data_IF_000932862921
#
_entry.id   IF_000932862921
#
_cell.length_a   1.000
_cell.length_b   1.000
_cell.length_c   1.000
_cell.angle_alpha   90.00
_cell.angle_beta   90.00
_cell.angle_gamma   90.00
#
_symmetry.space_group_name_H-M   'P 1'
#
loop_
_entity.id
_entity.type
_entity.pdbx_description
1 polymer ?
#
# COMPACT_ATOMS: atom_id res chain seq x y z
N UNK A 1 10.34 -8.92 -2.69
CA UNK A 1 11.42 -8.37 -3.36
C UNK A 1 12.04 -7.19 -3.39
N UNK A 2 14.05 -6.81 -3.63
CA UNK A 2 14.29 -5.61 -3.64
C UNK A 2 14.14 -5.11 -5.22
N UNK A 3 13.80 -4.17 -5.31
CA UNK A 3 14.28 -2.82 -6.58
C UNK A 3 14.77 -1.87 -6.19
N UNK A 4 16.19 -1.87 -6.97
CA UNK A 4 17.02 -0.59 -7.54
C UNK A 4 16.33 -0.34 -9.01
N UNK A 5 15.93 1.39 -8.80
CA UNK A 5 15.67 1.72 -9.89
C UNK A 5 16.60 3.18 -10.38
N UNK A 6 17.22 3.49 -11.49
CA UNK A 6 18.28 4.20 -11.58
C UNK A 6 17.35 5.67 -11.91
N UNK A 7 16.28 5.26 -12.18
CA UNK A 7 15.27 6.53 -12.93
C UNK A 7 13.87 6.19 -13.62
N UNK A 8 13.15 7.17 -13.67
CA UNK A 8 13.33 9.19 -13.79
C UNK A 8 13.39 9.20 -12.09
N UNK A 9 13.57 10.64 -12.31
CA UNK A 9 13.93 11.72 -11.13
C UNK A 9 12.75 11.75 -10.36
N UNK A 10 11.72 11.80 -11.53
CA UNK A 10 10.29 12.49 -10.84
C UNK A 10 9.29 11.09 -12.14
N UNK A 11 8.45 10.68 -11.09
CA UNK A 11 7.92 9.69 -11.75
C UNK A 11 6.62 9.92 -12.14
N UNK A 12 6.14 8.99 -13.37
CA UNK A 12 4.95 9.26 -14.17
C UNK A 12 3.68 9.28 -13.06
N UNK A 13 3.38 8.21 -11.97
CA UNK A 13 2.62 8.44 -10.68
C UNK A 13 3.18 9.02 -9.42
N UNK A 14 2.97 10.04 -9.00
CA UNK A 14 3.35 10.56 -8.04
C UNK A 14 3.19 11.39 -7.07
N UNK A 15 3.25 11.53 -5.61
CA UNK A 15 2.65 13.27 -4.80
C UNK A 15 3.00 14.26 -5.13
N UNK A 16 2.57 15.04 -4.85
CA UNK A 16 2.89 16.32 -5.31
C UNK A 16 2.28 17.23 -4.43
N UNK A 17 2.92 18.24 -3.64
CA UNK A 17 2.15 18.67 -1.89
C UNK A 17 2.61 20.15 -2.78
N UNK A 18 1.56 20.92 -1.83
CA UNK A 18 1.34 22.59 -1.93
C UNK A 18 1.27 23.06 -0.37
N UNK A 19 1.72 24.59 0.27
CA UNK A 19 1.55 24.41 1.98
C UNK A 19 -0.02 24.64 1.35
N UNK A 20 -0.02 24.57 3.29
CA UNK A 20 -1.41 24.36 3.60
C UNK A 20 -1.91 22.88 3.95
N UNK A 21 -1.09 22.49 3.95
CA UNK A 21 -1.22 20.96 4.09
C UNK A 21 -1.94 20.06 3.02
N UNK A 22 -1.84 20.53 1.57
CA UNK A 22 -2.00 19.91 0.45
C UNK A 22 -1.17 19.11 -0.38
N UNK A 23 -2.30 17.84 -0.71
CA UNK A 23 -1.58 16.71 -1.62
C UNK A 23 -2.38 16.33 -2.62
N UNK A 24 -1.54 15.95 -3.77
CA UNK A 24 -2.31 15.30 -4.45
C UNK A 24 -1.86 14.33 -5.42
N UNK A 25 -2.37 13.42 -5.64
CA UNK A 25 -2.00 12.38 -6.91
C UNK A 25 -1.90 12.72 -7.97
N UNK A 26 -0.76 12.53 -8.61
CA UNK A 26 -0.84 12.74 -10.29
C UNK A 26 -0.25 11.69 -11.02
N UNK A 27 -0.99 11.06 -12.30
CA UNK A 27 -0.57 10.30 -13.16
C UNK A 27 -0.75 10.71 -14.63
N UNK A 28 0.63 10.70 -15.13
CA UNK A 28 0.48 11.23 -16.29
C UNK A 28 0.57 12.74 -16.67
N UNK A 29 1.15 13.27 -15.48
CA UNK A 29 0.72 14.99 -15.60
C UNK A 29 -1.20 15.33 -15.30
N UNK A 30 -2.22 14.21 -14.57
CA UNK A 30 -3.45 14.30 -14.55
C UNK A 30 -3.54 14.10 -12.84
N UNK A 31 -4.46 15.11 -12.25
CA UNK A 31 -4.61 14.85 -10.79
C UNK A 31 -5.93 13.24 -10.86
N UNK A 32 -5.28 12.35 -9.90
CA UNK A 32 -6.05 11.43 -9.56
C UNK A 32 -6.94 11.50 -8.51
N UNK A 33 -5.86 11.73 -7.56
CA UNK A 33 -6.45 11.71 -5.97
C UNK A 33 -6.17 13.35 -5.67
N UNK A 34 -6.95 14.25 -4.71
CA UNK A 34 -6.63 14.65 -3.84
C UNK A 34 -6.59 14.45 -2.18
N UNK A 35 -5.92 15.02 -1.90
CA UNK A 35 -5.55 15.08 0.20
C UNK A 35 -5.37 16.16 0.75
N UNK A 36 -6.26 16.60 1.61
CA UNK A 36 -5.37 17.71 2.46
C UNK A 36 -5.48 17.09 4.09
N UNK A 37 -4.78 17.81 4.55
CA UNK A 37 -4.16 16.75 5.98
C UNK A 37 -5.40 18.21 6.85
N UNK A 38 -6.17 17.30 7.88
CA UNK A 38 -7.27 18.09 8.65
C UNK A 38 -6.04 18.81 9.81
N UNK A 39 -7.22 19.71 9.82
CA UNK A 39 -6.49 20.79 11.10
C UNK A 39 -6.21 20.20 12.70
N UNK A 40 -6.72 19.08 12.82
CA UNK A 40 -6.67 18.03 14.25
C UNK A 40 -5.64 17.26 14.34
N UNK A 41 -4.57 16.89 12.73
CA UNK A 41 -3.43 16.23 12.60
C UNK A 41 -3.53 14.66 12.59
N UNK A 42 -5.12 14.43 13.09
CA UNK A 42 -5.85 12.88 13.25
C UNK A 42 -5.96 12.51 11.93
N UNK A 43 -5.69 12.67 10.50
CA UNK A 43 -6.14 12.41 9.43
C UNK A 43 -6.08 13.29 8.54
N UNK A 44 -6.59 12.94 7.38
CA UNK A 44 -6.91 13.28 5.58
C UNK A 44 -7.97 13.58 5.44
N UNK A 45 -8.28 14.31 4.35
CA UNK A 45 -9.07 14.23 3.88
C UNK A 45 -9.42 13.85 2.19
N UNK A 46 -9.79 12.99 1.81
CA UNK A 46 -9.13 13.06 0.31
C UNK A 46 -10.59 13.44 -0.99
N UNK A 47 -10.57 13.27 -2.11
CA UNK A 47 -10.76 13.32 -2.82
C UNK A 47 -11.17 12.16 -4.54
N UNK A 48 -11.37 11.62 -4.55
CA UNK A 48 -11.03 10.91 -5.66
C UNK A 48 -11.21 11.71 -7.31
N UNK A 49 -10.73 11.80 -8.67
CA UNK A 49 -11.22 12.50 -9.71
C UNK A 49 -11.97 11.41 -10.55
N UNK A 50 -11.64 10.18 -10.56
CA UNK A 50 -12.41 8.83 -11.48
C UNK A 50 -11.17 8.65 -12.43
N UNK A 51 -9.85 9.79 -12.66
CA UNK A 51 -9.11 9.45 -13.79
C UNK A 51 -8.30 8.64 -13.31
N UNK A 52 -7.76 7.65 -12.24
CA UNK A 52 -6.53 7.10 -12.33
C UNK A 52 -6.72 5.51 -13.05
N UNK A 53 -5.69 5.06 -13.76
CA UNK A 53 -5.59 3.92 -14.65
C UNK A 53 -4.19 3.34 -13.87
N UNK A 54 -4.53 1.88 -13.66
CA UNK A 54 -3.62 1.20 -13.46
C UNK A 54 -2.46 0.58 -14.58
N UNK A 55 -1.37 1.33 -13.58
CA UNK A 55 0.08 1.11 -14.54
C UNK A 55 0.50 -0.24 -14.94
N UNK A 56 -0.42 -1.14 -14.48
CA UNK A 56 -0.03 -2.41 -14.57
C UNK A 56 -1.31 -3.18 -15.67
N UNK A 57 -0.32 -4.45 -16.57
CA UNK A 57 -2.02 -4.74 -17.68
C UNK A 57 -2.78 -5.54 -16.77
N UNK A 58 -3.75 -5.75 -17.57
CA UNK A 58 -4.39 -6.71 -16.77
C UNK A 58 -4.51 -8.42 -16.64
N UNK A 59 -4.03 -8.46 -15.26
CA UNK A 59 -3.93 -9.72 -15.25
C UNK A 59 -4.96 -10.55 -15.97
N UNK A 60 -4.43 -11.66 -16.87
CA UNK A 60 -4.98 -12.66 -17.19
C UNK A 60 -5.48 -14.30 -16.87
N UNK A 61 -6.14 -14.88 -16.62
CA UNK A 61 -6.40 -16.33 -15.80
C UNK A 61 -5.67 -17.15 -16.14
N UNK A 62 -5.37 -17.26 -17.27
CA UNK A 62 -4.23 -18.38 -17.66
C UNK A 62 -2.92 -18.22 -16.54
N UNK A 63 -2.43 -17.13 -16.46
CA UNK A 63 -1.12 -16.70 -16.05
C UNK A 63 -1.39 -17.02 -14.50
N UNK A 64 -2.53 -16.54 -13.99
CA UNK A 64 -2.83 -17.01 -12.85
C UNK A 64 -2.61 -18.60 -12.00
N UNK A 65 -3.37 -19.37 -13.25
CA UNK A 65 -3.05 -20.69 -13.25
C UNK A 65 -1.72 -21.41 -13.36
N UNK A 66 -0.98 -20.86 -14.16
CA UNK A 66 0.04 -21.43 -14.69
C UNK A 66 1.14 -20.75 -13.24
N UNK A 67 1.16 -20.02 -12.71
CA UNK A 67 2.04 -19.46 -11.69
C UNK A 67 1.42 -20.19 -10.18
N UNK A 68 -0.03 -20.65 -10.44
CA UNK A 68 -0.07 -21.32 -9.15
C UNK A 68 -0.10 -23.51 -9.78
N UNK A 69 0.75 -23.25 -10.59
CA UNK A 69 1.45 -25.03 -10.90
C UNK A 69 2.45 -24.98 -10.73
N UNK A 70 3.19 -23.95 -10.38
CA UNK A 70 4.77 -23.81 -10.43
C UNK A 70 5.02 -23.34 -8.54
N UNK A 71 4.12 -22.68 -8.13
CA UNK A 71 4.11 -22.61 -6.53
C UNK A 71 2.80 -22.36 -5.82
N UNK A 72 2.73 -22.90 -4.78
CA UNK A 72 1.74 -23.17 -4.11
C UNK A 72 0.90 -21.96 -3.89
N UNK A 73 -0.11 -21.81 -4.08
CA UNK A 73 -0.90 -20.51 -4.03
C UNK A 73 -0.83 -20.23 -2.46
N UNK A 74 -0.11 -18.73 -2.34
CA UNK A 74 0.23 -18.57 -0.85
C UNK A 74 1.45 -18.99 0.16
N UNK A 75 2.22 -19.66 -0.88
CA UNK A 75 3.54 -19.88 -0.21
C UNK A 75 4.62 -19.02 -0.51
N UNK A 76 5.94 -18.74 0.13
CA UNK A 76 6.52 -18.01 0.01
C UNK A 76 7.20 -17.85 -1.32
N UNK A 77 6.98 -18.58 -2.49
CA UNK A 77 7.90 -18.72 -3.61
C UNK A 77 6.88 -18.27 -4.38
N UNK A 78 5.19 -18.41 -4.37
CA UNK A 78 3.65 -17.64 -4.83
C UNK A 78 4.25 -16.66 -5.13
N UNK A 79 4.56 -16.11 -3.84
CA UNK A 79 4.60 -14.40 -3.15
C UNK A 79 5.07 -14.31 -3.72
N UNK A 80 7.04 -14.63 -4.28
CA UNK A 80 8.05 -13.85 -4.65
C UNK A 80 7.66 -14.05 -6.38
N UNK A 81 7.06 -14.98 -6.96
CA UNK A 81 6.93 -15.29 -8.39
C UNK A 81 5.98 -13.87 -8.69
N UNK A 82 4.84 -13.26 -7.68
CA UNK A 82 4.02 -12.52 -7.55
C UNK A 82 4.90 -10.92 -7.82
N UNK A 83 6.03 -11.22 -7.02
CA UNK A 83 6.48 -10.08 -6.68
C UNK A 83 7.61 -9.43 -7.90
N UNK A 84 8.18 -10.81 -8.54
CA UNK A 84 9.09 -10.30 -9.74
C UNK A 84 7.93 -9.80 -10.86
N UNK A 85 6.46 -10.21 -11.00
CA UNK A 85 5.67 -9.99 -11.97
C UNK A 85 5.36 -8.91 -12.07
N UNK A 86 4.80 -8.08 -10.46
CA UNK A 86 4.88 -7.31 -10.46
C UNK A 86 5.67 -6.18 -10.16
N UNK A 87 7.13 -6.17 -9.82
CA UNK A 87 8.06 -5.82 -10.09
C UNK A 87 8.56 -5.60 -11.36
N UNK A 88 8.52 -6.10 -12.20
CA UNK A 88 8.98 -6.17 -13.58
C UNK A 88 7.80 -5.54 -14.28
N UNK A 89 6.65 -5.46 -14.23
CA UNK A 89 5.56 -4.77 -14.62
C UNK A 89 5.59 -3.23 -14.26
N UNK A 90 6.20 -2.89 -12.90
CA UNK A 90 5.97 -1.46 -12.42
C UNK A 90 7.60 -0.74 -13.40
N UNK A 91 8.71 -1.69 -13.08
CA UNK A 91 9.65 -1.08 -14.17
C UNK A 91 9.19 -0.87 -15.85
N UNK A 92 8.50 -1.31 -15.88
CA UNK A 92 8.10 -1.14 -17.67
C UNK A 92 6.60 0.19 -17.62
N UNK A 93 6.23 0.32 -16.75
CA UNK A 93 5.36 0.90 -16.75
C UNK A 93 5.83 2.52 -16.91
N UNK A 94 5.60 3.46 -17.87
CA UNK A 94 5.82 5.12 -18.39
C UNK A 94 5.68 5.81 -17.19
N UNK A 95 4.37 5.82 -16.52
CA UNK A 95 3.25 6.23 -15.74
C UNK A 95 3.24 5.44 -14.42
N UNK A 96 3.90 5.11 -13.85
CA UNK A 96 4.31 4.13 -12.39
C UNK A 96 4.91 4.88 -11.25
N UNK A 97 4.98 4.29 -10.27
CA UNK A 97 5.31 5.62 -9.27
C UNK A 97 7.07 5.30 -8.71
N UNK A 98 7.75 4.14 -9.46
CA UNK A 98 9.12 4.40 -9.32
C UNK A 98 9.90 5.19 -10.21
N UNK A 99 10.80 5.34 -8.99
CA UNK A 99 11.88 6.84 -9.46
C UNK A 99 12.69 6.12 -8.86
N UNK A 100 14.21 6.85 -9.04
CA UNK A 100 15.29 6.88 -8.52
C UNK A 100 15.56 6.19 -7.00
N UNK A 101 16.00 5.35 -6.58
CA UNK A 101 16.25 4.86 -5.37
C UNK A 101 15.84 3.33 -5.19
N UNK A 102 15.80 2.62 -3.95
CA UNK A 102 15.79 1.53 -3.64
C UNK A 102 13.98 1.23 -3.05
N UNK A 103 13.52 0.05 -3.83
CA UNK A 103 12.35 -0.30 -3.26
C UNK A 103 11.61 -1.53 -2.89
N UNK A 104 10.75 -2.04 -2.05
CA UNK A 104 10.21 -2.99 -1.34
C UNK A 104 8.94 -3.39 -2.74
N UNK A 105 8.69 -4.36 -3.01
CA UNK A 105 7.65 -4.97 -3.28
C UNK A 105 7.15 -6.39 -2.50
N UNK A 106 6.76 -6.30 -1.42
CA UNK A 106 6.71 -7.48 -0.72
C UNK A 106 5.10 -7.68 0.35
N UNK A 107 4.74 -8.92 0.89
CA UNK A 107 3.88 -8.63 1.71
C UNK A 107 4.05 -7.67 2.58
N UNK A 108 2.78 -7.46 3.60
CA UNK A 108 2.40 -6.15 4.33
C UNK A 108 3.17 -7.08 5.16
N UNK A 109 4.27 -6.91 6.02
CA UNK A 109 4.88 -7.35 7.07
C UNK A 109 4.64 -6.87 8.16
N UNK A 110 3.92 -5.54 8.63
CA UNK A 110 3.37 -4.53 9.81
C UNK A 110 2.14 -5.32 9.90
N UNK A 111 1.30 -5.42 9.51
CA UNK A 111 0.00 -6.35 9.76
C UNK A 111 -0.70 -5.07 10.04
N UNK A 112 -0.46 -4.12 8.98
CA UNK A 112 -1.70 -2.82 8.81
C UNK A 112 -3.12 -2.93 8.80
N UNK A 113 -3.16 -4.31 8.18
CA UNK A 113 -4.40 -4.40 7.69
C UNK A 113 -4.97 -4.77 9.09
N UNK A 114 -6.13 -4.19 9.20
CA UNK A 114 -7.43 -4.64 10.37
C UNK A 114 -8.34 -5.17 9.79
N UNK A 115 -8.64 -6.91 10.34
CA UNK A 115 -9.37 -7.62 9.84
C UNK A 115 -10.97 -6.87 9.60
N UNK A 116 -11.33 -6.23 10.77
CA UNK A 116 -12.96 -5.51 10.70
C UNK A 116 -12.82 -4.53 9.78
N UNK A 117 -12.12 -4.10 9.22
CA UNK A 117 -12.04 -2.99 8.20
C UNK A 117 -12.01 -3.44 6.13
N UNK A 118 -11.76 -4.73 6.48
CA UNK A 118 -12.03 -5.62 5.48
C UNK A 118 -13.44 -5.32 4.66
N UNK A 119 -14.40 -5.42 5.51
CA UNK A 119 -15.70 -5.95 5.21
C UNK A 119 -16.79 -4.13 4.42
N UNK A 120 -16.43 -3.07 5.46
CA UNK A 120 -16.62 -1.34 5.14
C UNK A 120 -16.09 -1.61 3.84
N UNK A 121 -15.16 -1.58 3.21
CA UNK A 121 -14.57 -1.08 2.27
C UNK A 121 -15.24 -1.56 0.50
N UNK A 122 -16.02 -2.61 0.72
CA UNK A 122 -17.10 -2.64 -0.34
C UNK A 122 -17.94 -2.41 -0.09
N UNK A 123 -19.29 -2.31 1.26
CA UNK A 123 -20.17 -1.49 1.42
C UNK A 123 -20.02 0.36 1.94
N UNK A 124 -18.75 0.76 1.54
CA UNK A 124 -18.61 2.24 2.07
C UNK A 124 -17.11 2.53 0.86
N UNK A 125 -17.45 2.74 -0.43
CA UNK A 125 -16.11 3.07 -1.09
C UNK A 125 -16.95 4.66 -1.62
N UNK A 126 -17.08 5.77 -0.73
CA UNK A 126 -17.34 6.82 -1.41
C UNK A 126 -16.31 7.81 -2.37
N UNK A 127 -16.31 8.56 -3.36
CA UNK A 127 -15.41 8.90 -4.28
C UNK A 127 -14.58 10.19 -3.18
N UNK A 128 -14.96 10.48 -1.81
CA UNK A 128 -14.49 11.85 -1.29
C UNK A 128 -14.79 10.73 0.04
N UNK A 129 -14.31 11.42 1.42
CA UNK A 129 -14.39 10.89 2.31
C UNK A 129 -13.03 11.16 3.60
N UNK A 130 -12.73 10.51 4.38
CA UNK A 130 -11.48 10.80 5.26
C UNK A 130 -11.00 9.17 5.24
N UNK A 131 -9.58 9.65 5.53
CA UNK A 131 -8.47 8.60 6.07
C UNK A 131 -7.92 8.95 8.04
N UNK A 132 -8.32 8.06 8.50
CA UNK A 132 -8.25 8.46 9.97
C UNK A 132 -7.14 7.66 10.28
N UNK A 133 -6.20 8.03 11.24
CA UNK A 133 -4.96 7.86 11.33
C UNK A 133 -4.64 7.17 12.72
N UNK A 134 -5.79 7.49 14.14
CA UNK A 134 -5.91 7.21 15.43
C UNK A 134 -7.10 6.77 16.19
N UNK A 135 -8.32 6.57 14.52
CA UNK A 135 -9.45 5.95 15.16
C UNK A 135 -10.60 7.22 15.67
N UNK A 136 -10.03 8.31 15.74
CA UNK A 136 -10.42 9.88 16.37
C UNK A 136 -11.58 10.64 15.51
N UNK A 137 -12.99 10.43 15.80
CA UNK A 137 -13.89 11.59 15.38
C UNK A 137 -14.49 11.34 14.25
N UNK A 138 -14.36 10.47 13.58
CA UNK A 138 -14.72 10.02 12.19
C UNK A 138 -15.68 8.83 12.27
N UNK A 139 -16.53 8.77 11.72
CA UNK A 139 -17.70 7.63 11.61
C UNK A 139 -16.99 6.21 10.84
N UNK A 140 -17.68 5.28 11.76
CA UNK A 140 -16.89 3.85 11.99
C UNK A 140 -16.95 3.55 10.19
N UNK A 141 -18.01 3.63 9.87
CA UNK A 141 -17.76 3.48 8.25
C UNK A 141 -16.86 4.13 7.76
N UNK A 142 -16.07 5.23 7.83
CA UNK A 142 -14.63 5.60 7.19
C UNK A 142 -13.47 4.86 7.31
N UNK A 143 -13.47 4.15 8.53
CA UNK A 143 -12.26 3.26 9.21
C UNK A 143 -11.82 2.04 8.12
N UNK A 144 -10.89 2.52 7.61
CA UNK A 144 -10.02 1.79 6.59
C UNK A 144 -8.63 1.87 6.48
N UNK A 145 -7.99 0.65 5.93
CA UNK A 145 -6.29 0.85 5.57
C UNK A 145 -6.24 0.76 5.08
N UNK A 146 -6.95 1.08 3.81
CA UNK A 146 -6.58 0.54 2.30
C UNK A 146 -7.65 1.59 1.07
N UNK A 147 -6.81 2.79 0.69
CA UNK A 147 -7.69 3.44 -0.65
C UNK A 147 -7.74 3.00 -2.11
N UNK A 148 -8.81 2.58 -1.96
CA UNK A 148 -9.08 2.26 -3.73
C UNK A 148 -8.88 3.80 -4.34
N UNK A 149 -7.67 3.82 -5.23
CA UNK A 149 -7.91 4.98 -6.11
C UNK A 149 -8.93 4.84 -6.99
N UNK A 150 -9.22 4.27 -7.14
CA UNK A 150 -10.51 3.80 -8.15
C UNK A 150 -11.79 3.63 -7.67
N UNK A 151 -12.94 4.36 -8.19
CA UNK A 151 -14.39 2.81 -7.53
C UNK A 151 -14.04 1.69 -7.62
N UNK A 152 -14.60 1.10 -6.37
CA UNK A 152 -14.70 -0.39 -6.73
C UNK A 152 -15.64 -0.91 -8.07
N UNK A 153 -15.79 -1.89 -8.10
CA UNK A 153 -16.31 -2.45 -9.29
C UNK A 153 -17.39 -3.25 -8.57
N UNK A 154 -18.67 -2.97 -9.44
CA UNK A 154 -20.08 -4.34 -8.88
C UNK A 154 -20.13 -5.93 -8.25
N UNK A 155 -20.16 -6.03 -7.44
CA UNK A 155 -19.59 -7.73 -7.12
C UNK A 155 -20.15 -8.74 -8.26
N UNK A 156 -20.85 -8.38 -9.46
CA UNK A 156 -21.71 -9.00 -10.46
C UNK A 156 -21.23 -8.50 -11.44
N UNK A 157 -20.24 -7.48 -11.84
CA UNK A 157 -19.53 -7.15 -13.27
C UNK A 157 -18.65 -8.37 -13.47
N UNK A 158 -18.62 -8.92 -14.55
CA UNK A 158 -18.66 -9.89 -15.24
C UNK A 158 -16.82 -10.35 -15.25
N UNK A 159 -16.23 -9.16 -14.91
CA UNK A 159 -14.70 -9.38 -14.81
C UNK A 159 -14.51 -9.73 -13.22
N UNK A 160 -15.28 -8.91 -12.16
CA UNK A 160 -15.14 -9.62 -11.13
C UNK A 160 -15.45 -11.06 -10.41
N UNK A 161 -16.47 -11.61 -11.35
CA UNK A 161 -17.20 -12.54 -11.25
C UNK A 161 -15.97 -14.10 -11.46
N UNK A 162 -15.14 -13.66 -12.99
CA UNK A 162 -14.08 -14.47 -13.19
C UNK A 162 -13.10 -14.04 -12.06
N UNK A 163 -13.00 -12.66 -11.06
CA UNK A 163 -11.75 -13.05 -10.52
C UNK A 163 -12.45 -14.05 -8.64
N UNK A 164 -13.59 -13.80 -9.05
CA UNK A 164 -14.61 -14.62 -7.56
C UNK A 164 -14.12 -16.11 -7.65
N UNK A 165 -14.20 -16.71 -9.24
CA UNK A 165 -13.83 -17.80 -9.26
C UNK A 165 -12.66 -18.42 -9.10
N UNK A 166 -11.56 -17.28 -9.42
CA UNK A 166 -10.01 -17.95 -8.84
C UNK A 166 -10.00 -17.57 -7.90
N UNK A 167 -10.93 -16.80 -6.57
CA UNK A 167 -10.35 -16.47 -5.51
C UNK A 167 -11.20 -17.68 -4.73
N UNK A 168 -12.38 -18.65 -5.28
CA UNK A 168 -13.32 -20.09 -4.61
C UNK A 168 -11.72 -21.15 -5.11
N UNK A 169 -11.18 -20.91 -6.44
CA UNK A 169 -10.04 -22.02 -6.89
C UNK A 169 -8.90 -21.55 -6.29
N UNK A 170 -8.61 -20.52 -4.73
CA UNK A 170 -7.32 -20.26 -4.55
C UNK A 170 -6.37 -19.53 -5.46
N UNK A 171 -6.53 -19.53 -6.65
CA UNK A 171 -5.84 -19.06 -7.48
C UNK A 171 -5.67 -17.42 -7.46
N UNK A 172 -6.14 -16.97 -7.23
CA UNK A 172 -6.82 -15.41 -6.88
C UNK A 172 -5.27 -14.17 -6.72
N UNK A 173 -4.92 -13.64 -7.91
CA UNK A 173 -3.47 -12.66 -8.18
C UNK A 173 -3.36 -11.85 -6.66
N UNK A 174 -2.11 -11.54 -6.23
CA UNK A 174 -2.43 -10.86 -5.23
C UNK A 174 -2.92 -9.05 -5.13
N UNK A 175 -3.42 -8.32 -4.93
CA UNK A 175 -3.64 -6.91 -4.71
C UNK A 175 -2.29 -6.21 -4.86
N UNK A 176 -1.85 -5.34 -6.09
CA UNK A 176 -0.83 -4.52 -5.52
C UNK A 176 -1.26 -3.16 -5.01
N UNK A 177 -0.84 -2.76 -3.71
CA UNK A 177 -0.78 -1.66 -3.39
C UNK A 177 0.55 -0.63 -3.24
N UNK A 178 0.32 0.70 -2.75
CA UNK A 178 1.28 1.35 -2.73
C UNK A 178 1.27 2.04 -1.23
N UNK A 179 2.40 2.14 -0.53
CA UNK A 179 2.46 2.55 0.59
C UNK A 179 2.76 4.08 0.46
N UNK A 180 1.99 5.42 0.73
CA UNK A 180 1.94 6.66 0.61
C UNK A 180 1.65 7.14 2.01
N UNK A 181 3.12 7.60 2.36
CA UNK A 181 3.91 7.88 3.78
C UNK A 181 2.99 9.37 4.19
N UNK A 182 2.60 10.34 3.06
CA UNK A 182 1.72 11.33 3.39
C UNK A 182 0.50 11.04 3.56
N UNK A 183 -0.27 10.25 3.43
CA UNK A 183 -1.58 9.85 3.60
C UNK A 183 -1.82 8.81 4.71
N UNK A 184 -0.63 8.08 5.55
CA UNK A 184 -0.66 6.96 6.26
C UNK A 184 -0.73 5.98 6.08
N UNK A 185 -1.22 5.71 4.77
CA UNK A 185 -2.17 4.63 3.98
C UNK A 185 -1.67 3.97 2.92
N UNK A 186 -1.54 2.30 2.56
CA UNK A 186 -1.89 2.25 1.37
C UNK A 186 -2.85 2.37 0.48
N UNK A 187 -2.37 2.87 -0.98
CA UNK A 187 -3.41 3.13 -2.21
C UNK A 187 -3.39 1.64 -2.85
N UNK A 188 -4.55 1.32 -3.14
CA UNK A 188 -4.30 0.02 -4.41
C UNK A 188 -3.82 0.84 -5.66
N UNK A 189 -2.86 0.25 -5.95
CA UNK A 189 -2.21 0.56 -7.29
C UNK A 189 -2.85 -0.69 -8.55
N UNK A 190 -2.83 -1.61 -8.32
CA UNK A 190 -3.80 -2.54 -9.33
C UNK A 190 -4.93 -3.86 -8.38
N UNK A 191 -5.46 -3.52 -9.10
CA UNK A 191 -6.24 -5.43 -8.63
C UNK A 191 -7.35 -4.83 -7.91
N UNK A 192 -8.28 -3.68 -7.89
CA UNK A 192 -9.53 -3.29 -7.28
C UNK A 192 -10.55 -4.40 -7.94
N UNK A 193 -10.87 -4.80 -8.85
CA UNK A 193 -11.19 -5.74 -8.99
C UNK A 193 -11.24 -7.23 -8.64
N UNK A 194 -9.57 -7.38 -7.87
CA UNK A 194 -9.31 -8.64 -7.40
C UNK A 194 -9.65 -8.54 -6.00
N UNK A 195 -9.53 -6.74 -5.41
CA UNK A 195 -9.89 -6.87 -4.27
C UNK A 195 -11.51 -6.91 -3.79
N UNK A 196 -12.33 -6.57 -4.61
CA UNK A 196 -14.07 -6.51 -4.84
C UNK A 196 -14.15 -8.02 -4.97
N UNK A 197 -13.73 -8.79 -5.62
CA UNK A 197 -13.80 -10.50 -5.43
C UNK A 197 -13.24 -11.19 -4.19
N UNK A 198 -12.38 -10.76 -3.93
CA UNK A 198 -12.18 -11.15 -2.37
C UNK A 198 -13.40 -11.01 -1.17
N UNK A 199 -13.39 -10.06 -1.33
CA UNK A 199 -14.58 -9.26 -0.45
C UNK A 199 -15.98 -9.64 -0.28
N UNK A 200 -16.31 -9.75 -1.81
CA UNK A 200 -17.33 -10.26 -2.31
C UNK A 200 -17.76 -12.21 -1.96
N UNK A 201 -16.80 -12.46 -1.57
CA UNK A 201 -16.44 -13.90 -0.85
C UNK A 201 -16.41 -13.87 0.29
N UNK A 202 -16.65 -12.70 1.36
CA UNK A 202 -16.05 -12.73 2.55
C UNK A 202 -15.03 -12.92 3.02
N UNK A 203 -14.21 -13.00 2.44
CA UNK A 203 -12.43 -13.30 2.56
C UNK A 203 -11.88 -11.95 2.23
N UNK A 204 -10.30 -11.92 2.19
CA UNK A 204 -9.22 -10.47 2.41
C UNK A 204 -8.16 -11.38 0.75
N UNK A 205 -7.61 -10.79 0.06
CA UNK A 205 -6.90 -10.49 -1.00
C UNK A 205 -5.38 -10.76 -0.46
N UNK A 206 -5.21 -11.93 -0.67
CA UNK A 206 -3.28 -11.49 -0.21
C UNK A 206 -2.63 -9.86 -1.26
N UNK A 207 -2.03 -9.29 -0.39
CA UNK A 207 -1.77 -7.88 -0.50
C UNK A 207 -0.55 -7.87 -0.87
N UNK A 208 0.40 -7.72 -2.04
CA UNK A 208 1.70 -6.74 -2.29
C UNK A 208 1.98 -5.46 -1.80
N UNK A 209 2.14 -4.95 -0.97
CA UNK A 209 2.82 -3.38 -1.02
C UNK A 209 3.76 -3.04 -1.31
N UNK A 210 4.06 -1.97 -2.39
CA UNK A 210 5.04 -1.24 -2.87
C UNK A 210 5.80 -0.45 -1.97
N UNK A 211 6.66 -0.26 -1.28
CA UNK A 211 7.19 1.03 -0.62
C UNK A 211 8.72 1.84 -1.11
N UNK A 212 8.81 2.12 -0.57
CA UNK A 212 11.15 2.69 -0.69
C UNK A 212 11.51 2.16 0.04
N UNK A 213 12.52 1.62 0.29
CA UNK A 213 13.65 0.81 0.81
C UNK A 213 13.92 1.96 1.81
N UNK A 214 14.30 1.39 3.03
CA UNK A 214 14.73 2.04 4.35
C UNK A 214 16.46 2.02 3.99
N UNK A 215 17.23 2.89 4.07
CA UNK A 215 18.54 2.92 4.31
C UNK A 215 19.21 2.51 4.99
N UNK A 216 20.44 1.67 5.20
CA UNK A 216 21.17 0.99 6.13
C UNK A 216 21.40 2.09 7.51
N UNK A 217 21.51 3.19 7.05
CA UNK A 217 21.53 3.37 8.32
C UNK A 217 20.54 3.94 9.40
N UNK A 218 19.41 4.03 8.81
CA UNK A 218 17.95 4.10 9.35
C UNK A 218 17.50 2.85 10.11
N UNK A 219 18.05 1.57 9.18
CA UNK A 219 17.86 0.06 9.71
C UNK A 219 19.08 -0.23 10.86
N UNK A 220 20.27 0.62 10.56
CA UNK A 220 20.98 0.14 11.92
C UNK A 220 20.52 0.53 13.47
N UNK A 221 20.08 2.19 12.82
CA UNK A 221 19.52 3.05 14.05
C UNK A 221 17.94 2.10 14.59
N UNK A 222 17.28 1.66 13.87
CA UNK A 222 16.09 1.31 13.84
C UNK A 222 16.04 -0.51 15.00
N UNK A 223 17.41 -0.98 13.90
CA UNK A 223 18.23 -2.21 15.14
C UNK A 223 18.45 -2.45 16.45
N UNK A 224 19.16 -1.32 16.48
CA UNK A 224 20.08 -1.18 17.53
C UNK A 224 19.02 -1.31 18.96
N UNK A 225 18.05 -0.96 19.54
CA UNK A 225 17.59 -1.42 20.24
C UNK A 225 17.00 -3.09 20.44
N UNK A 226 16.31 -3.29 19.35
CA UNK A 226 16.05 -4.87 19.26
C UNK A 226 17.38 -6.03 19.59
N UNK A 227 18.46 -5.51 18.89
CA UNK A 227 20.02 -6.31 18.81
C UNK A 227 20.12 -6.39 20.52
N UNK A 228 19.91 -5.10 20.90
CA UNK A 228 20.59 -5.34 22.30
C UNK A 228 20.00 -6.37 23.29
N UNK A 229 18.47 -5.69 23.10
CA UNK A 229 17.27 -6.88 23.88
C UNK A 229 17.74 -7.81 23.42
N UNK A 230 17.85 -8.49 22.50
CA UNK A 230 18.11 -9.95 22.38
C UNK A 230 19.88 -10.50 22.44
N UNK A 231 20.69 -9.47 22.51
CA UNK A 231 21.75 -10.15 23.05
C UNK A 231 21.57 -10.57 24.95
N UNK A 232 20.89 -9.66 25.50
CA UNK A 232 20.49 -9.44 26.98
C UNK A 232 19.77 -10.95 27.20
N UNK A 233 18.69 -11.03 26.38
CA UNK A 233 17.72 -12.41 26.49
C UNK A 233 18.76 -13.33 26.35
N UNK A 234 19.57 -13.63 25.41
CA UNK A 234 20.31 -15.04 25.20
C UNK A 234 21.50 -15.18 26.16
N UNK A 235 22.08 -13.91 27.03
CA UNK A 235 22.66 -14.08 27.89
C UNK A 235 21.80 -14.62 29.01
N UNK A 236 20.68 -14.75 29.69
CA UNK A 236 19.81 -14.77 30.42
C UNK A 236 19.42 -16.16 30.64
N UNK A 237 20.09 -16.73 29.17
CA UNK A 237 19.57 -17.89 29.03
C UNK A 237 20.23 -18.89 29.36
N UNK A 238 20.41 -19.63 30.67
CA UNK A 238 21.06 -21.01 31.18
C UNK A 238 20.23 -22.11 31.38
N UNK A 239 20.97 -23.50 31.21
CA UNK A 239 20.30 -24.66 31.72
C UNK A 239 19.77 -25.90 30.54
N UNK A 240 19.45 -26.99 30.99
CA UNK A 240 19.42 -27.66 29.79
C UNK A 240 18.10 -27.54 28.59
N UNK A 241 17.38 -26.71 28.95
CA UNK A 241 16.46 -26.11 27.73
C UNK A 241 16.81 -24.82 27.41
N UNK A 242 18.12 -24.74 27.18
CA UNK A 242 19.15 -23.35 26.69
C UNK A 242 18.53 -23.47 25.25
N UNK A 243 19.22 -24.36 24.25
CA UNK A 243 19.08 -24.76 22.81
C UNK A 243 18.05 -24.65 22.29
N UNK A 244 16.33 -24.96 22.85
CA UNK A 244 15.30 -24.90 22.45
C UNK A 244 14.65 -23.34 22.33
N UNK A 245 15.21 -22.47 23.74
CA UNK A 245 15.02 -21.73 23.82
C UNK A 245 15.55 -20.25 23.33
N UNK A 246 16.90 -20.60 23.19
CA UNK A 246 17.79 -20.05 22.35
C UNK A 246 16.98 -19.75 21.06
N UNK A 247 16.38 -20.86 20.37
CA UNK A 247 16.05 -21.01 19.09
C UNK A 247 15.07 -20.31 18.65
N UNK A 248 13.91 -20.01 19.62
CA UNK A 248 12.96 -19.72 19.86
C UNK A 248 12.70 -18.27 19.65
N UNK A 249 13.55 -17.56 20.52
CA UNK A 249 14.03 -16.33 20.87
C UNK A 249 14.75 -15.59 19.30
N UNK A 250 15.78 -16.29 19.33
CA UNK A 250 16.79 -16.27 17.94
C UNK A 250 15.58 -16.21 16.32
N UNK A 251 14.26 -16.98 16.74
CA UNK A 251 13.61 -16.67 15.36
C UNK A 251 12.29 -15.29 15.76
N UNK A 252 12.11 -15.21 16.81
CA UNK A 252 11.68 -13.51 17.33
C UNK A 252 12.62 -12.73 16.56
N UNK A 253 13.81 -12.68 16.97
CA UNK A 253 14.40 -11.37 16.10
C UNK A 253 14.92 -11.54 14.85
N UNK A 254 14.55 -12.71 14.10
CA UNK A 254 14.94 -12.50 13.03
C UNK A 254 13.53 -11.91 12.45
N UNK A 255 12.37 -12.54 12.87
CA UNK A 255 11.26 -11.59 12.61
C UNK A 255 10.88 -10.26 12.66
N UNK A 256 12.07 -9.88 13.85
CA UNK A 256 11.48 -8.27 14.32
C UNK A 256 12.90 -8.13 13.10
N UNK A 257 14.02 -8.34 12.73
CA UNK A 257 14.82 -7.67 12.01
C UNK A 257 14.31 -7.46 10.49
N UNK A 258 13.58 -8.41 10.11
CA UNK A 258 12.83 -8.60 8.88
C UNK A 258 11.98 -7.24 8.75
N UNK A 259 10.95 -7.19 9.96
CA UNK A 259 9.82 -6.27 9.87
C UNK A 259 10.85 -4.60 9.46
N UNK A 260 11.71 -4.75 10.46
CA UNK A 260 12.82 -3.54 9.96
C UNK A 260 13.22 -3.33 8.62
N UNK A 261 13.52 -4.41 7.95
CA UNK A 261 13.77 -4.44 6.78
C UNK A 261 13.15 -3.64 5.98
N UNK A 262 11.98 -4.70 5.80
CA UNK A 262 10.76 -4.07 5.32
C UNK A 262 9.60 -2.95 5.40
N UNK A 263 10.12 -2.50 6.65
CA UNK A 263 9.53 -1.10 7.01
C UNK A 263 9.29 -0.15 5.64
N UNK A 264 8.26 0.23 5.78
CA UNK A 264 8.61 1.33 4.64
C UNK A 264 9.07 2.98 4.62
N UNK A 265 10.17 3.24 4.32
CA UNK A 265 10.38 4.46 4.16
C UNK A 265 9.54 5.87 3.51
N UNK A 266 9.64 7.02 4.49
CA UNK A 266 9.01 7.79 3.96
C UNK A 266 9.19 8.33 2.24
N UNK A 267 7.73 8.15 1.70
CA UNK A 267 7.45 8.59 0.34
C UNK A 267 8.12 10.02 0.04
N UNK A 268 8.49 9.94 -1.37
CA UNK A 268 9.09 11.87 -2.00
C UNK A 268 8.35 12.10 -2.67
N UNK A 269 7.48 13.06 -1.79
CA UNK A 269 6.99 14.28 -3.07
C UNK A 269 7.71 15.54 -3.66
N UNK A 270 6.74 16.08 -4.76
CA UNK A 270 7.54 17.03 -5.41
C UNK A 270 6.62 18.16 -5.24
N UNK A 271 7.24 19.66 -5.68
CA UNK A 271 6.48 20.54 -5.27
C UNK A 271 5.09 20.25 -6.64
N UNK A 272 3.94 20.93 -6.07
CA UNK A 272 3.03 21.21 -7.05
C UNK A 272 3.15 22.50 -7.50
N UNK A 273 2.88 22.88 -9.04
CA UNK A 273 3.30 24.12 -9.80
C UNK A 273 2.24 25.01 -9.56
N UNK A 274 2.73 26.44 -9.31
CA UNK A 274 1.93 26.65 -8.78
C UNK A 274 1.27 27.56 -7.44
N UNK A 275 1.75 26.28 -6.40
CA UNK A 275 1.26 26.41 -5.49
C UNK A 275 0.16 26.37 -4.91
N UNK A 276 -0.68 26.29 -3.75
CA UNK A 276 -1.49 26.29 -3.08
C UNK A 276 -3.13 27.39 -4.15
N UNK A 277 -2.40 28.54 -5.10
CA UNK A 277 -3.58 28.90 -5.52
C UNK A 277 -4.38 28.07 -6.89
N UNK A 278 -2.94 27.49 -7.34
CA UNK A 278 -2.99 26.52 -8.50
C UNK A 278 -3.76 25.25 -8.24
N UNK A 279 -3.35 24.32 -7.05
CA UNK A 279 -4.05 23.42 -6.36
C UNK A 279 -5.32 23.66 -5.78
N UNK A 280 -5.59 25.33 -5.28
CA UNK A 280 -7.36 25.41 -5.06
C UNK A 280 -8.00 25.41 -6.43
N UNK A 281 -7.71 25.99 -7.39
CA UNK A 281 -8.27 26.04 -9.17
C UNK A 281 -8.34 24.16 -9.48
N UNK A 282 -6.92 23.53 -9.25
CA UNK A 282 -7.00 22.11 -9.89
C UNK A 282 -8.39 21.17 -8.70
N UNK A 283 -8.53 21.34 -8.00
CA UNK A 283 -9.57 21.02 -6.68
C UNK A 283 -11.00 21.70 -7.58
N UNK A 284 -11.49 23.00 -7.65
CA UNK A 284 -12.23 23.59 -8.38
C UNK A 284 -12.66 22.81 -9.52
N UNK A 285 -11.65 22.11 -10.43
CA UNK A 285 -12.13 21.84 -11.54
C UNK A 285 -12.30 20.41 -11.59
N UNK A 286 -11.53 19.74 -10.99
CA UNK A 286 -11.78 17.89 -11.24
C UNK A 286 -12.66 17.16 -10.04
N UNK A 287 -12.19 18.05 -8.80
CA UNK A 287 -13.48 17.65 -7.45
C UNK A 287 -14.76 18.49 -7.13
N UNK A 288 -15.64 19.48 -8.04
CA UNK A 288 -16.24 20.57 -7.92
C UNK A 288 -16.93 19.96 -6.55
N UNK A 289 -17.21 21.23 -5.67
CA UNK A 289 -17.88 20.74 -4.50
C UNK A 289 -17.36 20.29 -3.13
N UNK A 290 -15.98 19.84 -3.17
CA UNK A 290 -15.17 18.97 -2.26
C UNK A 290 -14.26 20.34 -1.60
N UNK A 291 -15.24 20.35 -0.44
CA UNK A 291 -14.64 21.67 1.18
C UNK A 291 -13.93 20.64 1.87
N UNK A 292 -12.11 20.20 1.67
CA UNK A 292 -12.03 20.23 3.10
C UNK A 292 -11.51 20.70 3.69
N UNK A 293 -11.90 20.87 5.50
CA UNK A 293 -11.91 21.69 6.61
C UNK A 293 -10.62 22.55 5.76
N UNK A 294 -10.89 23.96 6.10
CA UNK A 294 -9.60 25.05 6.08
C UNK A 294 -8.97 25.77 6.74
N UNK A 295 -9.91 25.53 8.44
CA UNK A 295 -9.42 26.19 9.28
C UNK A 295 -9.56 25.70 10.19
N UNK A 296 -9.08 26.43 11.78
CA UNK A 296 -9.34 25.35 13.09
C UNK A 296 -10.20 25.88 13.68
#
# INVERSE_FOLDING_TARGET
MLMRVEGPVKPGLRMESADGRRLVLMQGGVPVLFARQRVTWYGLHYARTGRYVSPLAPLRAELARTVAEFAEPGSEEWTERWAAHGGAGLRAAGDGPLHEGEWHLAPDADRWFVDGNWPKLLAHDPDRGHLTWFGYGDPDEDARDLLPLRALSQPEAPRVKAYRRQYREGVLPPVFAWWISGLNSPVVLDGHDRLTAALAEGGRPRVLLLSRAMDAARIALWAERPVAEYEGRVAALDGPLGPNRVAHVSRQFANTLRAIIQAPAVTRAWPFPGGPAAWDAAVAAHVPGWAPDADR
#
